data_IF_733813908645
#
_entry.id   IF_733813908645
#
_cell.length_a   1.000
_cell.length_b   1.000
_cell.length_c   1.000
_cell.angle_alpha   90.00
_cell.angle_beta   90.00
_cell.angle_gamma   90.00
#
_symmetry.space_group_name_H-M   'P 1'
#
loop_
_entity.id
_entity.type
_entity.pdbx_description
1 polymer ?
#
# COMPACT_ATOMS: atom_id res chain seq x y z
N UNK A 1 -4.68 1.30 -31.55
CA UNK A 1 -3.86 1.74 -31.12
C UNK A 1 -4.63 2.04 -29.67
N UNK A 2 -4.75 1.34 -28.87
CA UNK A 2 -5.49 1.87 -27.23
C UNK A 2 -4.93 0.34 -26.17
N UNK A 3 -3.81 1.35 -25.96
CA UNK A 3 -3.35 0.41 -24.50
C UNK A 3 -4.39 0.47 -23.26
N UNK A 4 -4.52 0.12 -22.95
CA UNK A 4 -5.59 -0.55 -21.71
C UNK A 4 -6.33 0.94 -21.19
N UNK A 5 -7.54 1.65 -21.57
CA UNK A 5 -7.73 2.90 -21.66
C UNK A 5 -7.82 3.32 -19.95
N UNK A 6 -7.03 4.02 -19.23
CA UNK A 6 -7.43 4.35 -18.20
C UNK A 6 -8.78 4.50 -17.75
N UNK A 7 -9.40 3.54 -16.41
CA UNK A 7 -10.71 3.85 -15.47
C UNK A 7 -10.86 4.75 -14.88
N UNK A 8 -11.13 5.63 -14.71
CA UNK A 8 -11.06 6.66 -13.90
C UNK A 8 -12.24 6.27 -12.36
N UNK A 9 -13.27 5.71 -13.17
CA UNK A 9 -14.06 5.39 -12.35
C UNK A 9 -13.69 4.41 -11.17
N UNK A 10 -12.52 3.48 -11.28
CA UNK A 10 -11.90 2.59 -10.92
C UNK A 10 -11.42 3.12 -9.70
N UNK A 11 -10.66 3.99 -9.72
CA UNK A 11 -9.57 4.64 -8.91
C UNK A 11 -10.05 5.31 -8.05
N UNK A 12 -11.39 6.11 -8.41
CA UNK A 12 -12.41 6.73 -7.47
C UNK A 12 -13.01 5.88 -6.59
N UNK A 13 -13.58 4.55 -7.03
CA UNK A 13 -13.74 3.32 -6.35
C UNK A 13 -12.96 3.37 -5.38
N UNK A 14 -11.50 3.05 -5.54
CA UNK A 14 -10.49 2.84 -4.58
C UNK A 14 -10.54 3.78 -3.56
N UNK A 15 -9.93 4.91 -3.67
CA UNK A 15 -10.34 6.00 -2.99
C UNK A 15 -11.46 5.62 -2.02
N UNK A 16 -13.01 5.58 -2.42
CA UNK A 16 -13.72 5.47 -1.33
C UNK A 16 -13.72 4.61 -0.40
N UNK A 17 -12.89 3.34 -0.77
CA UNK A 17 -12.58 2.19 0.01
C UNK A 17 -11.32 2.83 0.74
N UNK A 18 -10.53 3.27 0.59
CA UNK A 18 -9.11 4.01 1.80
C UNK A 18 -10.27 4.90 2.61
N UNK A 19 -10.88 5.53 1.93
CA UNK A 19 -11.73 6.66 2.77
C UNK A 19 -12.00 6.10 3.94
N UNK A 20 -13.34 4.72 3.57
CA UNK A 20 -13.71 4.32 4.69
C UNK A 20 -13.41 3.68 5.98
N UNK A 21 -12.01 3.39 5.45
CA UNK A 21 -11.05 2.38 6.26
C UNK A 21 -10.73 3.85 7.15
N UNK A 22 -10.36 4.69 6.61
CA UNK A 22 -9.54 5.77 7.51
C UNK A 22 -10.47 6.25 8.04
N UNK A 23 -11.66 6.77 7.90
CA UNK A 23 -13.06 7.06 8.96
C UNK A 23 -13.10 5.98 10.17
N UNK A 24 -13.52 4.30 9.62
CA UNK A 24 -13.08 3.55 11.01
C UNK A 24 -12.61 3.99 11.52
N UNK A 25 -10.95 4.20 11.62
CA UNK A 25 -10.00 4.29 12.49
C UNK A 25 -9.88 5.68 13.28
N UNK A 26 -10.53 6.56 12.53
CA UNK A 26 -11.07 8.00 13.30
C UNK A 26 -11.82 8.18 14.16
N UNK A 27 -12.90 7.45 13.91
CA UNK A 27 -14.14 7.39 14.52
C UNK A 27 -14.95 5.87 14.95
N UNK A 28 -14.15 5.24 15.38
CA UNK A 28 -14.26 3.81 15.72
C UNK A 28 -15.70 3.34 16.62
N UNK A 29 -15.58 4.32 17.06
CA UNK A 29 -17.16 4.20 18.43
C UNK A 29 -18.71 4.80 16.93
N UNK A 30 -17.99 5.17 16.22
CA UNK A 30 -19.69 5.66 15.33
C UNK A 30 -19.62 5.24 13.97
N UNK A 31 -18.56 4.82 13.40
CA UNK A 31 -18.42 4.00 12.08
C UNK A 31 -17.80 2.73 12.04
N UNK A 32 -18.39 1.64 12.13
CA UNK A 32 -18.25 0.34 12.36
C UNK A 32 -17.79 -0.60 11.08
N UNK A 33 -17.36 -1.66 10.68
CA UNK A 33 -17.43 -1.99 9.59
C UNK A 33 -15.88 -1.35 8.43
N UNK A 34 -15.19 -0.62 9.03
CA UNK A 34 -13.91 -0.67 8.09
C UNK A 34 -12.77 -1.66 7.74
N UNK A 35 -13.03 -2.68 8.03
CA UNK A 35 -12.81 -4.09 6.95
C UNK A 35 -12.86 -4.16 5.51
N UNK A 36 -14.28 -3.96 5.30
CA UNK A 36 -15.12 -3.86 4.46
C UNK A 36 -14.63 -3.36 3.32
N UNK A 37 -13.79 -2.04 3.55
CA UNK A 37 -13.00 -0.80 3.01
C UNK A 37 -12.05 -1.68 2.66
N UNK A 38 -10.85 -2.35 3.34
CA UNK A 38 -9.88 -2.96 2.86
C UNK A 38 -10.06 -3.76 1.82
N UNK A 39 -11.11 -5.09 2.06
CA UNK A 39 -11.73 -5.91 1.17
C UNK A 39 -12.15 -5.23 -0.22
N UNK A 40 -12.66 -4.45 -0.14
CA UNK A 40 -12.60 -3.66 -1.44
C UNK A 40 -11.80 -3.21 -2.00
N UNK A 41 -10.68 -2.38 -1.64
CA UNK A 41 -9.50 -1.92 -1.95
C UNK A 41 -8.72 -2.80 -3.02
N UNK A 42 -8.52 -4.10 -1.96
CA UNK A 42 -7.67 -4.98 -2.39
C UNK A 42 -8.24 -5.87 -4.10
N UNK A 43 -9.82 -6.40 -3.94
CA UNK A 43 -10.34 -6.74 -4.85
C UNK A 43 -9.77 -5.99 -5.92
N UNK A 44 -10.49 -4.66 -5.62
CA UNK A 44 -10.59 -4.00 -7.65
C UNK A 44 -8.79 -4.06 -7.63
N UNK A 45 -7.67 -3.54 -6.41
CA UNK A 45 -6.56 -3.38 -7.05
C UNK A 45 -5.95 -4.49 -7.53
N UNK A 46 -6.01 -5.54 -7.02
CA UNK A 46 -6.01 -7.03 -7.74
C UNK A 46 -6.77 -7.09 -9.61
N UNK A 47 -7.92 -6.95 -9.57
CA UNK A 47 -8.03 -7.13 -11.01
C UNK A 47 -7.50 -5.82 -11.63
N UNK A 48 -7.16 -4.46 -11.55
CA UNK A 48 -6.65 -3.50 -11.91
C UNK A 48 -5.11 -3.52 -12.30
N UNK A 49 -4.51 -4.41 -11.68
CA UNK A 49 -3.26 -5.06 -11.55
C UNK A 49 -3.32 -6.17 -12.98
N UNK A 50 -4.34 -7.23 -12.46
CA UNK A 50 -4.23 -8.13 -13.63
C UNK A 50 -4.53 -7.86 -14.60
N UNK A 51 -5.90 -7.06 -14.86
CA UNK A 51 -5.71 -6.04 -16.12
C UNK A 51 -4.45 -5.33 -17.00
N UNK A 52 -3.79 -4.57 -16.30
CA UNK A 52 -2.74 -3.90 -16.86
C UNK A 52 -1.58 -4.79 -17.19
N UNK A 53 -1.50 -6.05 -16.20
CA UNK A 53 -0.59 -7.31 -17.11
C UNK A 53 -1.15 -8.12 -18.43
N UNK A 54 -2.79 -8.54 -17.78
CA UNK A 54 -2.44 -9.56 -19.09
C UNK A 54 -2.84 -8.85 -20.21
N UNK A 55 -3.91 -7.68 -20.50
CA UNK A 55 -4.06 -7.02 -21.81
C UNK A 55 -3.03 -6.84 -22.57
N UNK A 56 -1.76 -6.28 -21.94
CA UNK A 56 -0.37 -6.36 -22.93
C UNK A 56 0.07 -7.42 -22.97
N UNK A 57 0.40 -8.41 -22.17
CA UNK A 57 1.23 -9.43 -22.27
C UNK A 57 0.38 -10.21 -23.64
N UNK A 58 -1.57 -10.43 -23.74
CA UNK A 58 -1.90 -11.45 -24.56
C UNK A 58 -1.26 -10.53 -26.07
N UNK A 59 -1.09 -9.59 -26.06
CA UNK A 59 -1.27 -8.80 -27.37
C UNK A 59 0.05 -8.52 -27.96
N UNK A 60 1.31 -9.73 -26.88
CA UNK A 60 2.63 -9.19 -27.27
C UNK A 60 3.34 -7.65 -27.16
N UNK A 61 2.55 -7.31 -26.09
CA UNK A 61 3.40 -5.76 -26.47
C UNK A 61 3.85 -5.35 -24.87
N UNK A 62 3.57 -6.16 -24.46
CA UNK A 62 4.81 -5.82 -23.02
C UNK A 62 4.99 -7.59 -22.53
N UNK A 63 6.35 -7.79 -22.47
CA UNK A 63 6.69 -8.72 -21.44
C UNK A 63 7.01 -8.91 -19.91
N UNK A 64 6.73 -9.45 -18.95
CA UNK A 64 6.39 -9.89 -17.16
C UNK A 64 7.47 -8.69 -17.07
N UNK A 65 8.99 -8.80 -17.67
CA UNK A 65 9.76 -7.72 -17.37
C UNK A 65 9.56 -6.34 -17.28
N UNK A 66 8.97 -5.92 -18.24
CA UNK A 66 8.38 -4.39 -18.66
C UNK A 66 7.56 -3.86 -17.97
N UNK A 67 6.44 -5.22 -17.28
CA UNK A 67 4.91 -5.11 -16.03
C UNK A 67 5.89 -4.30 -14.97
N UNK A 68 6.95 -5.23 -14.37
CA UNK A 68 7.75 -4.82 -13.09
C UNK A 68 8.40 -3.60 -13.10
N UNK A 69 9.49 -3.57 -14.47
CA UNK A 69 10.27 -2.01 -14.50
C UNK A 69 9.38 -0.33 -14.73
N UNK A 70 7.93 -1.16 -15.20
CA UNK A 70 6.95 0.18 -15.08
C UNK A 70 6.41 0.78 -13.63
N UNK A 71 5.91 -0.55 -13.09
CA UNK A 71 5.16 -0.26 -11.87
C UNK A 71 6.64 0.25 -10.68
N UNK A 72 7.88 -0.74 -10.74
CA UNK A 72 8.89 -0.04 -10.09
C UNK A 72 9.35 1.28 -10.25
N UNK A 73 9.56 1.51 -11.31
CA UNK A 73 9.55 3.03 -11.97
C UNK A 73 8.67 4.35 -11.06
N UNK A 74 7.56 3.19 -11.28
CA UNK A 74 6.19 4.21 -10.34
C UNK A 74 6.05 4.12 -8.86
N UNK A 75 6.60 3.39 -8.63
CA UNK A 75 6.08 3.31 -6.85
C UNK A 75 7.19 3.13 -5.92
N UNK A 76 8.49 2.80 -6.47
CA UNK A 76 9.41 2.93 -6.12
C UNK A 76 10.12 4.46 -5.50
N UNK A 77 10.31 5.70 -6.39
CA UNK A 77 10.69 7.13 -6.18
C UNK A 77 9.82 7.16 -4.77
N UNK A 78 8.07 7.24 -4.97
CA UNK A 78 7.38 8.00 -3.96
C UNK A 78 7.96 6.99 -2.84
N UNK A 79 8.15 5.48 -2.48
CA UNK A 79 8.10 5.07 -1.47
C UNK A 79 9.48 5.51 -0.86
N UNK A 80 10.43 5.96 -1.25
CA UNK A 80 11.74 6.17 -0.93
C UNK A 80 11.67 7.24 -0.47
N UNK A 81 10.85 8.48 -0.94
CA UNK A 81 10.55 10.13 -0.58
C UNK A 81 9.74 9.76 0.56
N UNK A 82 9.04 9.27 1.31
CA UNK A 82 8.33 9.30 2.15
C UNK A 82 8.59 8.56 3.01
N UNK A 83 9.53 7.49 3.18
CA UNK A 83 10.67 6.94 4.08
C UNK A 83 11.96 7.75 4.48
N UNK A 84 11.86 8.77 3.45
CA UNK A 84 12.99 9.68 3.57
C UNK A 84 12.20 10.82 4.62
N UNK A 85 11.27 11.20 4.15
CA UNK A 85 10.12 12.49 5.27
C UNK A 85 10.56 11.95 6.26
N UNK A 86 9.78 10.72 6.55
CA UNK A 86 9.45 10.32 7.81
C UNK A 86 10.09 10.18 8.20
N UNK A 87 11.67 9.41 8.09
CA UNK A 87 12.63 9.52 8.60
C UNK A 87 13.58 10.92 9.23
N UNK A 88 13.46 11.69 8.58
CA UNK A 88 13.71 13.05 8.92
C UNK A 88 12.51 13.76 10.15
N UNK A 89 11.45 13.13 9.62
CA UNK A 89 10.76 14.14 10.51
C UNK A 89 10.68 12.65 11.70
N UNK A 90 10.79 11.70 12.10
CA UNK A 90 11.26 10.94 13.16
C UNK A 90 12.28 10.94 13.94
N UNK A 91 13.32 11.67 13.55
CA UNK A 91 14.36 12.18 14.48
C UNK A 91 14.41 13.29 14.83
N UNK A 92 13.67 14.25 14.52
CA UNK A 92 13.01 15.34 15.24
C UNK A 92 11.81 15.19 16.13
N UNK A 93 10.56 14.78 15.84
CA UNK A 93 9.77 13.94 16.69
C UNK A 93 9.90 13.33 17.53
N UNK A 94 10.27 11.80 17.66
CA UNK A 94 10.79 11.08 18.48
C UNK A 94 11.32 10.91 19.89
N UNK A 95 11.11 10.60 20.83
CA UNK A 95 12.01 9.95 21.82
C UNK A 95 13.00 9.04 21.88
N UNK A 96 14.29 9.14 22.22
CA UNK A 96 15.43 8.01 21.78
C UNK A 96 14.73 6.49 21.73
N UNK A 97 14.01 6.53 22.43
CA UNK A 97 13.20 4.91 23.09
C UNK A 97 12.60 4.33 21.88
N UNK A 98 12.09 5.46 21.37
CA UNK A 98 10.76 5.19 20.14
C UNK A 98 11.91 5.40 19.29
N UNK A 99 12.69 5.99 18.79
CA UNK A 99 13.44 6.15 17.42
C UNK A 99 14.32 4.75 17.66
N UNK A 100 14.96 4.07 19.06
CA UNK A 100 15.11 2.35 18.32
C UNK A 100 13.86 1.69 17.71
N UNK A 101 13.03 1.44 18.32
CA UNK A 101 11.97 1.03 17.69
C UNK A 101 11.41 0.98 15.97
N UNK A 102 11.15 2.85 15.88
CA UNK A 102 11.39 2.99 14.31
C UNK A 102 12.57 2.50 13.37
N UNK A 103 13.65 2.33 14.24
CA UNK A 103 14.92 2.10 12.98
C UNK A 103 14.75 0.42 13.14
N UNK A 104 14.25 -0.36 13.64
CA UNK A 104 13.83 -1.63 13.70
C UNK A 104 12.73 -1.67 12.50
N UNK A 105 11.46 -1.50 12.76
CA UNK A 105 10.65 -0.89 11.60
C UNK A 105 11.25 -0.56 10.38
N UNK A 106 12.25 0.24 10.34
CA UNK A 106 12.95 1.03 9.15
C UNK A 106 13.52 0.17 7.93
N UNK A 107 14.29 -0.92 8.58
CA UNK A 107 15.07 -1.86 8.32
C UNK A 107 13.72 -2.97 7.40
N UNK A 108 13.06 -3.17 7.79
CA UNK A 108 12.06 -3.67 7.55
C UNK A 108 10.87 -3.49 6.41
N UNK A 109 10.96 -2.06 6.16
CA UNK A 109 10.49 -1.18 5.13
C UNK A 109 11.47 -0.88 4.41
N UNK A 110 12.59 -0.48 4.36
CA UNK A 110 13.96 -0.32 3.22
C UNK A 110 13.89 -1.63 2.28
N UNK A 111 13.83 -2.90 3.30
CA UNK A 111 13.53 -3.89 2.16
C UNK A 111 12.07 -4.55 1.50
N UNK A 112 11.42 -3.28 1.89
CA UNK A 112 9.77 -3.80 1.42
C UNK A 112 8.44 -5.12 1.86
N UNK A 113 9.78 -6.06 2.89
CA UNK A 113 9.65 -7.13 3.75
C UNK A 113 8.82 -6.78 5.40
N UNK A 114 8.28 -5.24 5.28
CA UNK A 114 7.51 -5.31 6.61
C UNK A 114 6.40 -6.08 6.99
N UNK A 115 5.66 -6.35 5.54
CA UNK A 115 4.30 -7.10 6.28
C UNK A 115 4.69 -8.71 6.59
N UNK A 116 5.48 -9.03 5.90
CA UNK A 116 6.31 -10.69 6.31
C UNK A 116 7.13 -10.35 7.92
N UNK A 117 7.41 -9.10 8.21
CA UNK A 117 7.57 -9.34 9.66
C UNK A 117 6.36 -9.31 10.55
N UNK A 118 5.70 -8.21 10.54
CA UNK A 118 4.48 -7.90 11.23
C UNK A 118 3.80 -9.44 11.40
N UNK A 119 3.86 -10.53 10.55
CA UNK A 119 3.27 -11.71 10.08
C UNK A 119 3.87 -12.57 11.32
N UNK A 120 5.11 -12.17 11.07
CA UNK A 120 5.79 -13.64 12.22
C UNK A 120 5.47 -13.34 13.79
N UNK A 121 5.94 -11.81 13.66
CA UNK A 121 5.82 -11.71 15.20
C UNK A 121 4.48 -11.17 15.71
N UNK A 122 3.46 -12.00 15.46
CA UNK A 122 1.77 -11.83 15.90
C UNK A 122 1.07 -10.66 15.36
N UNK A 123 -0.24 -10.99 14.57
CA UNK A 123 -1.18 -10.90 13.76
C UNK A 123 -1.03 -9.24 13.57
N UNK A 124 -1.14 -8.94 12.52
CA UNK A 124 -1.19 -7.30 12.24
C UNK A 124 -2.46 -6.62 12.62
N UNK A 125 -3.29 -7.76 12.97
CA UNK A 125 -4.62 -7.30 13.23
C UNK A 125 -5.04 -7.21 14.68
N UNK A 126 -3.96 -7.93 15.52
CA UNK A 126 -4.33 -8.24 16.92
C UNK A 126 -4.61 -6.82 17.72
N UNK A 127 -3.51 -5.99 17.10
CA UNK A 127 -3.46 -4.62 17.82
C UNK A 127 -4.51 -3.39 17.66
N UNK A 128 -5.50 -3.86 16.79
CA UNK A 128 -6.58 -3.59 15.93
C UNK A 128 -7.73 -3.29 16.68
N UNK A 129 -7.57 -4.34 17.87
CA UNK A 129 -9.19 -4.78 18.32
C UNK A 129 -9.28 -4.34 19.86
N UNK A 130 -7.86 -4.16 20.28
CA UNK A 130 -7.82 -3.12 22.16
C UNK A 130 -7.61 -2.08 21.44
#
# INVERSE_FOLDING_TARGET
MNSGKYISEIDSLRAIAVMGVLLFHLFPDSITGGFIGVDIFFVISGFVISRSYLFPLISRQNTFKEFWIKRIRRLFPVYLLIILITTIVAYFLLEPHLLKNYAKSLIGQTFYIQNILFWIEGSYFDKAIT
#
